data_IF_812575851348
#
_entry.id   IF_812575851348
#
_cell.length_a   1.000
_cell.length_b   1.000
_cell.length_c   1.000
_cell.angle_alpha   90.00
_cell.angle_beta   90.00
_cell.angle_gamma   90.00
#
_symmetry.space_group_name_H-M   'P 1'
#
loop_
_entity.id
_entity.type
_entity.pdbx_description
1 polymer ?
#
# COMPACT_ATOMS: atom_id res chain seq x y z
N UNK A 1 10.90 -13.53 4.23
CA UNK A 1 10.69 -12.19 3.91
C UNK A 1 9.55 -12.12 4.58
N UNK A 2 9.69 -11.06 5.86
CA UNK A 2 8.11 -10.50 6.07
C UNK A 2 7.32 -9.67 5.39
N UNK A 3 7.76 -9.21 4.37
CA UNK A 3 6.95 -8.18 3.67
C UNK A 3 5.65 -9.32 2.86
N UNK A 4 5.93 -10.54 2.64
CA UNK A 4 5.58 -11.54 1.98
C UNK A 4 4.34 -12.49 2.55
N UNK A 5 4.72 -12.62 3.99
CA UNK A 5 3.66 -13.16 4.83
C UNK A 5 2.80 -12.57 5.22
N UNK A 6 3.43 -10.93 5.27
CA UNK A 6 2.60 -9.63 5.53
C UNK A 6 1.14 -9.44 4.41
N UNK A 7 1.53 -9.42 3.82
CA UNK A 7 0.83 -9.18 2.29
C UNK A 7 -0.38 -10.46 1.65
N UNK A 8 -0.05 -11.41 1.78
CA UNK A 8 -0.50 -12.70 2.07
C UNK A 8 -1.81 -13.03 3.31
N UNK A 9 -0.87 -12.52 4.66
CA UNK A 9 -2.28 -12.27 5.48
C UNK A 9 -3.33 -11.08 5.37
N UNK A 10 -2.94 -9.65 4.79
CA UNK A 10 -3.68 -8.50 4.74
C UNK A 10 -4.54 -9.02 3.55
N UNK A 11 -4.51 -10.11 2.59
CA UNK A 11 -5.38 -10.20 1.62
C UNK A 11 -6.66 -10.65 2.09
N UNK A 12 -6.57 -11.48 2.93
CA UNK A 12 -8.14 -11.64 3.63
C UNK A 12 -8.74 -10.55 4.04
N UNK A 13 -8.30 -9.75 4.89
CA UNK A 13 -8.46 -8.24 5.72
C UNK A 13 -8.78 -7.32 4.65
N UNK A 14 -8.17 -7.00 3.92
CA UNK A 14 -8.19 -6.02 2.75
C UNK A 14 -9.67 -5.10 2.74
N UNK A 15 -10.52 -6.37 1.88
CA UNK A 15 -11.78 -5.89 1.49
C UNK A 15 -12.77 -5.99 2.89
N UNK A 16 -12.58 -6.11 3.82
CA UNK A 16 -13.49 -5.80 5.35
C UNK A 16 -13.40 -4.89 6.56
N UNK A 17 -12.45 -4.10 5.93
CA UNK A 17 -11.89 -2.40 6.33
C UNK A 17 -11.87 -1.19 5.67
N UNK A 18 -10.99 -1.81 4.32
CA UNK A 18 -10.79 -1.09 3.66
C UNK A 18 -11.39 -0.38 2.51
N UNK A 19 -11.85 0.27 1.67
CA UNK A 19 -12.89 0.34 0.14
C UNK A 19 -11.65 0.41 -0.82
N UNK A 20 -10.58 1.41 -0.62
CA UNK A 20 -9.58 1.57 -1.88
C UNK A 20 -8.50 1.54 -1.09
N UNK A 21 -7.00 1.39 -1.66
CA UNK A 21 -6.27 2.23 -1.62
C UNK A 21 -4.97 2.38 -2.85
N UNK A 22 -4.44 3.72 -2.50
CA UNK A 22 -3.98 4.45 -3.52
C UNK A 22 -2.43 4.96 -3.19
N UNK A 23 -1.40 4.35 -3.60
CA UNK A 23 -0.40 4.29 -3.87
C UNK A 23 0.41 5.68 -4.61
N UNK A 24 0.85 6.24 -4.08
CA UNK A 24 1.27 7.72 -4.72
C UNK A 24 2.73 7.45 -4.36
N UNK A 25 3.41 7.38 -5.72
CA UNK A 25 5.04 7.16 -5.86
C UNK A 25 5.93 8.00 -7.00
N UNK A 26 6.99 8.27 -6.34
CA UNK A 26 8.14 8.98 -7.64
C UNK A 26 8.65 7.82 -8.27
N UNK A 27 8.90 7.85 -9.88
CA UNK A 27 9.90 7.35 -10.63
C UNK A 27 11.26 6.95 -10.14
N UNK A 28 11.87 8.07 -9.88
CA UNK A 28 13.13 8.73 -9.98
C UNK A 28 13.76 8.55 -8.61
N UNK A 29 12.60 9.22 -8.29
CA UNK A 29 13.62 9.45 -6.76
C UNK A 29 14.09 8.75 -5.64
N UNK A 30 15.16 8.65 -5.24
CA UNK A 30 15.50 7.79 -4.45
C UNK A 30 14.32 7.35 -3.32
N UNK A 31 13.61 8.30 -2.19
CA UNK A 31 13.01 8.30 -1.43
C UNK A 31 11.77 7.04 -1.76
N UNK A 32 11.36 7.15 -3.01
CA UNK A 32 10.44 6.00 -3.34
C UNK A 32 10.91 4.77 -4.15
N UNK A 33 11.80 4.39 -3.78
CA UNK A 33 13.04 3.21 -4.02
C UNK A 33 12.37 1.98 -3.24
N UNK A 34 12.00 2.13 -1.94
CA UNK A 34 11.38 0.75 -1.28
C UNK A 34 9.95 0.32 -1.74
N UNK A 35 9.29 1.46 -2.50
CA UNK A 35 7.50 1.35 -2.58
C UNK A 35 7.73 0.69 -4.01
N UNK A 36 8.94 1.16 -4.69
CA UNK A 36 9.27 0.62 -6.28
C UNK A 36 9.25 -0.91 -5.79
N UNK A 37 10.27 -0.99 -5.04
CA UNK A 37 10.43 -2.49 -4.78
C UNK A 37 9.39 -3.45 -4.76
N UNK A 38 8.15 -2.53 -3.62
CA UNK A 38 7.65 -3.64 -3.03
C UNK A 38 6.43 -3.81 -4.29
N UNK A 39 6.13 -2.70 -4.95
CA UNK A 39 5.24 -2.89 -6.07
C UNK A 39 5.45 -4.37 -7.16
N UNK A 40 7.00 -4.30 -7.50
CA UNK A 40 7.33 -5.24 -8.85
C UNK A 40 7.47 -6.15 -7.64
N UNK A 41 7.60 -6.99 -6.28
CA UNK A 41 7.38 -7.96 -5.87
C UNK A 41 6.12 -8.42 -5.54
N UNK A 42 5.57 -7.49 -5.18
CA UNK A 42 3.82 -7.59 -4.26
C UNK A 42 3.04 -7.71 -4.67
N UNK A 43 2.53 -6.70 -5.64
CA UNK A 43 1.32 -5.80 -6.02
C UNK A 43 0.85 -7.20 -6.94
N UNK A 44 1.44 -8.15 -7.81
CA UNK A 44 0.48 -8.99 -8.29
C UNK A 44 -0.09 -10.25 -7.70
N UNK A 45 0.57 -10.76 -6.71
CA UNK A 45 0.17 -11.32 -5.41
C UNK A 45 -0.75 -10.21 -4.63
N UNK A 46 -0.87 -9.42 -4.44
CA UNK A 46 -2.05 -8.75 -3.83
C UNK A 46 -3.47 -8.45 -4.38
N UNK A 47 -3.53 -8.47 -5.86
CA UNK A 47 -4.46 -7.88 -6.69
C UNK A 47 -4.89 -9.57 -7.24
N UNK A 48 -3.65 -10.57 -7.20
CA UNK A 48 -4.30 -11.73 -7.30
C UNK A 48 -5.04 -12.08 -6.16
N UNK A 49 -4.61 -12.25 -5.23
CA UNK A 49 -6.01 -12.20 -3.85
C UNK A 49 -6.82 -11.50 -3.36
N UNK A 50 -7.13 -10.15 -4.31
CA UNK A 50 -8.31 -9.55 -3.67
C UNK A 50 -8.39 -8.69 -5.61
N UNK A 51 -9.29 -9.45 -6.11
CA UNK A 51 -9.38 -9.46 -8.00
C UNK A 51 -10.39 -7.64 -7.90
N UNK A 52 -11.62 -8.10 -6.86
CA UNK A 52 -12.62 -7.05 -6.41
C UNK A 52 -12.33 -5.47 -5.96
N UNK A 53 -10.53 -5.48 -4.99
CA UNK A 53 -10.39 -4.55 -4.49
C UNK A 53 -9.67 -3.70 -5.50
N UNK A 54 -9.94 -2.27 -5.24
CA UNK A 54 -9.29 -1.06 -6.11
C UNK A 54 -7.83 -1.15 -5.33
N UNK A 55 -6.91 -1.01 -6.27
CA UNK A 55 -5.91 -0.84 -5.71
C UNK A 55 -4.87 0.20 -7.13
N UNK A 56 -4.82 1.41 -6.31
CA UNK A 56 -5.20 2.21 -7.44
C UNK A 56 -3.35 2.79 -7.28
N UNK A 57 -2.43 2.57 -8.01
CA UNK A 57 -0.96 2.98 -8.38
C UNK A 57 -1.04 4.58 -8.66
N UNK A 58 -0.60 5.48 -8.14
CA UNK A 58 -0.22 6.53 -9.04
C UNK A 58 1.14 7.17 -8.95
N UNK A 59 1.72 7.13 -10.18
CA UNK A 59 2.87 7.98 -10.60
C UNK A 59 3.21 8.81 -10.61
N UNK A 60 3.80 9.57 -9.80
CA UNK A 60 4.29 11.21 -10.55
C UNK A 60 5.48 11.51 -10.22
N UNK A 61 6.17 12.50 -10.79
CA UNK A 61 7.19 13.21 -10.62
C UNK A 61 7.99 14.11 -9.44
N UNK A 62 8.74 14.08 -8.91
CA UNK A 62 8.73 15.21 -7.54
C UNK A 62 7.70 15.07 -6.40
N UNK A 63 6.80 13.62 -6.67
CA UNK A 63 6.03 13.69 -5.59
C UNK A 63 6.68 12.81 -4.35
N UNK A 64 6.22 13.23 -2.70
CA UNK A 64 6.74 11.96 -2.40
C UNK A 64 5.69 11.01 -2.32
N UNK A 65 6.53 9.99 -1.68
CA UNK A 65 5.72 8.65 -1.38
C UNK A 65 4.53 8.28 -0.63
N UNK A 66 3.45 8.10 -0.72
CA UNK A 66 2.27 8.57 -0.06
C UNK A 66 1.29 7.23 0.44
N UNK A 67 1.16 6.66 0.92
CA UNK A 67 -0.02 5.71 1.19
C UNK A 67 -1.27 6.54 1.25
N UNK A 68 -2.98 5.96 0.85
CA UNK A 68 -3.49 6.32 1.11
C UNK A 68 -4.81 5.53 1.11
N UNK A 69 -5.38 5.71 2.09
CA UNK A 69 -6.60 4.70 2.63
C UNK A 69 -7.74 5.21 2.69
N UNK A 70 -9.23 4.87 2.10
CA UNK A 70 -10.21 5.13 2.08
C UNK A 70 -10.85 4.11 2.73
N UNK A 71 -11.95 4.41 4.22
CA UNK A 71 -12.69 3.19 4.53
C UNK A 71 -14.04 3.75 4.37
N UNK A 72 -15.02 2.79 5.11
CA UNK A 72 -16.69 3.60 5.33
C UNK A 72 -16.69 4.98 5.94
N UNK A 73 -18.10 5.59 5.48
CA UNK A 73 -18.21 6.68 5.69
C UNK A 73 -17.84 8.03 4.46
N UNK A 74 -16.56 7.41 3.92
CA UNK A 74 -15.77 8.28 3.20
C UNK A 74 -14.58 8.98 3.94
N UNK A 75 -14.11 8.42 4.92
CA UNK A 75 -12.98 8.67 5.93
C UNK A 75 -11.67 8.12 5.18
N UNK A 76 -10.96 9.15 5.02
CA UNK A 76 -9.59 8.74 4.66
C UNK A 76 -8.44 8.63 5.24
N UNK A 77 -7.16 8.14 5.63
CA UNK A 77 -6.10 8.24 6.00
C UNK A 77 -4.84 8.05 5.13
N UNK A 78 -4.16 9.23 5.46
CA UNK A 78 -2.64 9.28 4.59
C UNK A 78 -1.59 8.85 5.52
N UNK A 79 -0.80 8.07 4.99
CA UNK A 79 0.70 7.92 5.27
C UNK A 79 1.83 8.15 4.70
N UNK A 80 2.99 8.62 5.05
CA UNK A 80 4.14 9.00 4.49
C UNK A 80 4.56 7.31 4.01
N UNK A 81 5.48 7.60 3.06
CA UNK A 81 5.94 6.29 3.39
C UNK A 81 7.78 6.68 2.27
N UNK A 82 8.14 7.88 2.79
CA UNK A 82 9.64 8.14 2.68
C UNK A 82 10.59 7.54 3.10
N UNK A 83 11.51 7.39 2.40
CA UNK A 83 12.68 6.09 2.74
C UNK A 83 12.08 5.21 3.26
N UNK A 84 11.13 4.33 3.26
CA UNK A 84 10.95 3.43 3.82
C UNK A 84 11.01 1.93 3.10
N UNK A 85 12.14 0.99 3.66
CA UNK A 85 12.37 -0.25 2.86
C UNK A 85 10.85 -0.85 2.39
N UNK A 86 11.03 -2.16 1.62
CA UNK A 86 9.74 -2.88 1.11
C UNK A 86 8.92 -3.45 2.32
N UNK A 87 9.67 -4.14 3.60
CA UNK A 87 9.27 -4.89 4.29
C UNK A 87 8.26 -3.38 5.42
N UNK A 88 9.06 -2.32 5.70
CA UNK A 88 8.46 -1.10 6.49
C UNK A 88 7.12 -0.75 5.75
N UNK A 89 7.10 -0.73 4.37
CA UNK A 89 6.01 -0.69 3.58
C UNK A 89 4.87 -1.43 3.85
N UNK A 90 5.12 -3.00 3.53
CA UNK A 90 4.15 -4.24 4.31
C UNK A 90 3.47 -3.97 5.50
N UNK A 91 4.56 -3.62 6.70
CA UNK A 91 4.10 -3.03 7.79
C UNK A 91 3.04 -1.75 7.72
N UNK A 92 3.34 -0.56 7.04
CA UNK A 92 2.56 0.60 6.92
C UNK A 92 0.98 0.22 6.66
N UNK A 93 1.28 -0.78 5.53
CA UNK A 93 -0.59 -1.30 4.93
C UNK A 93 -1.10 -2.62 5.64
N UNK A 94 -0.43 -3.09 6.18
CA UNK A 94 -0.91 -3.40 7.82
C UNK A 94 -1.65 -3.02 8.63
N UNK A 95 -1.14 -1.88 8.99
CA UNK A 95 -1.71 -0.93 10.34
C UNK A 95 -3.33 -0.31 9.55
N UNK A 96 -2.34 -0.25 8.23
CA UNK A 96 -4.15 0.49 7.72
C UNK A 96 -5.00 -0.46 7.61
N UNK A 97 -4.76 -1.03 7.19
CA UNK A 97 -5.75 -2.32 6.86
C UNK A 97 -6.16 -2.97 8.25
N UNK A 98 -5.94 -3.15 9.12
CA UNK A 98 -5.62 -3.36 10.76
C UNK A 98 -6.91 -2.12 11.70
N UNK A 99 -6.17 -1.04 10.99
CA UNK A 99 -6.88 0.47 11.82
C UNK A 99 -7.91 0.91 11.49
N UNK A 100 -9.34 0.60 12.32
CA UNK A 100 -10.48 1.35 11.61
C UNK A 100 -10.73 2.43 12.62
N UNK A 101 -11.36 3.62 11.52
CA UNK A 101 -10.98 5.16 12.13
C UNK A 101 -12.59 5.02 12.53
#
# INVERSE_FOLDING_TARGET
MMAAAVVRNIGSKLSKNVKEIRIHLCQKSAASQGVRNFIDQHYVELKKANPEFPILIRECSGVQPKLWARYDFGKEVNLPLSNLNADHVAKALESVVNSKP
#
